data_IF_503257677802
#
_entry.id   IF_503257677802
#
_cell.length_a   1.000
_cell.length_b   1.000
_cell.length_c   1.000
_cell.angle_alpha   90.00
_cell.angle_beta   90.00
_cell.angle_gamma   90.00
#
_symmetry.space_group_name_H-M   'P 1'
#
loop_
_entity.id
_entity.type
_entity.pdbx_description
1 polymer ?
#
# COMPACT_ATOMS: atom_id res chain seq x y z
N UNK A 1 -49.91 14.59 -5.05
CA UNK A 1 -49.98 14.25 -3.96
C UNK A 1 -49.92 14.86 -2.78
N UNK A 2 -50.94 15.55 -1.90
CA UNK A 2 -50.52 15.57 -0.59
C UNK A 2 -49.68 16.05 0.17
N UNK A 3 -48.52 16.92 0.43
CA UNK A 3 -47.65 16.75 1.15
C UNK A 3 -48.07 15.84 2.82
N UNK A 4 -47.01 14.91 2.95
CA UNK A 4 -47.52 14.29 4.35
C UNK A 4 -46.73 14.80 5.29
N UNK A 5 -48.00 14.64 6.13
CA UNK A 5 -47.42 15.96 7.48
C UNK A 5 -47.48 15.05 8.79
N UNK A 6 -47.17 15.59 9.93
CA UNK A 6 -47.27 14.23 11.26
C UNK A 6 -48.58 14.29 11.70
N UNK A 7 -49.94 15.26 11.72
CA UNK A 7 -51.22 15.43 11.91
C UNK A 7 -51.90 14.19 11.03
N UNK A 8 -51.46 13.93 9.56
CA UNK A 8 -51.61 13.06 8.73
C UNK A 8 -51.38 11.63 9.43
N UNK A 9 -49.83 11.35 9.50
CA UNK A 9 -49.45 10.05 10.32
C UNK A 9 -50.39 9.47 11.72
N UNK A 10 -50.22 10.62 12.29
CA UNK A 10 -51.16 11.00 13.78
C UNK A 10 -52.08 9.98 13.90
N UNK A 11 -52.85 10.74 13.29
CA UNK A 11 -54.08 10.10 12.33
C UNK A 11 -54.94 8.86 12.19
N UNK A 12 -53.64 8.57 11.13
CA UNK A 12 -54.03 7.08 10.64
C UNK A 12 -53.25 5.93 11.58
N UNK A 13 -52.24 6.34 12.33
CA UNK A 13 -52.14 5.75 13.86
C UNK A 13 -53.32 5.20 14.49
N UNK A 14 -53.83 6.08 14.79
CA UNK A 14 -54.64 6.50 15.68
C UNK A 14 -56.00 5.10 14.66
N UNK A 15 -56.41 5.85 13.66
CA UNK A 15 -57.76 5.03 12.83
C UNK A 15 -57.40 3.42 13.04
N UNK A 16 -55.97 3.30 12.91
CA UNK A 16 -55.47 1.51 13.10
C UNK A 16 -55.11 1.66 14.58
N UNK A 17 -55.96 1.65 15.49
CA UNK A 17 -55.92 2.02 16.96
C UNK A 17 -54.55 1.56 17.53
N UNK A 18 -53.42 2.12 16.92
CA UNK A 18 -51.87 1.94 17.50
C UNK A 18 -52.27 2.77 19.15
N UNK A 19 -51.72 2.56 20.04
CA UNK A 19 -51.55 3.05 21.03
C UNK A 19 -51.02 4.53 21.40
N UNK A 20 -51.40 5.97 22.14
CA UNK A 20 -50.32 6.70 22.10
C UNK A 20 -49.64 7.63 20.88
N UNK A 21 -50.24 7.75 19.68
CA UNK A 21 -49.34 7.60 18.44
C UNK A 21 -48.77 9.18 18.93
N UNK A 22 -47.94 9.65 18.36
CA UNK A 22 -47.01 10.65 18.52
C UNK A 22 -46.34 11.33 16.98
N UNK A 23 -46.25 11.81 15.98
CA UNK A 23 -45.70 12.00 15.02
C UNK A 23 -44.96 13.88 15.53
N UNK A 24 -43.77 13.68 14.61
CA UNK A 24 -43.10 14.52 14.75
C UNK A 24 -42.37 14.75 13.70
N UNK A 25 -41.33 15.53 13.13
CA UNK A 25 -40.65 15.89 11.98
C UNK A 25 -39.31 15.80 12.53
N UNK A 26 -38.68 14.91 11.84
CA UNK A 26 -37.09 14.72 12.71
C UNK A 26 -35.89 14.48 11.40
N UNK A 27 -34.88 15.02 11.35
CA UNK A 27 -33.80 14.42 10.32
C UNK A 27 -32.92 13.37 10.67
N UNK A 28 -33.12 12.59 10.49
CA UNK A 28 -32.71 10.96 10.79
C UNK A 28 -31.46 10.71 9.57
N UNK A 29 -30.54 10.20 10.56
CA UNK A 29 -29.48 9.90 9.69
C UNK A 29 -28.08 9.40 10.64
N UNK A 30 -27.18 8.87 10.66
CA UNK A 30 -25.63 8.91 11.28
C UNK A 30 -24.92 9.84 11.34
N UNK A 31 -24.99 9.96 9.30
CA UNK A 31 -24.01 10.60 8.61
C UNK A 31 -25.09 12.33 7.88
N UNK A 32 -25.04 11.91 6.71
CA UNK A 32 -26.24 12.79 5.77
C UNK A 32 -27.77 12.36 6.44
N UNK A 33 -27.99 13.21 6.46
CA UNK A 33 -29.72 12.89 7.70
C UNK A 33 -30.61 12.83 6.63
N UNK A 34 -31.36 11.93 6.78
CA UNK A 34 -32.88 12.26 5.80
C UNK A 34 -34.43 12.54 6.15
N UNK A 35 -35.32 13.53 5.94
CA UNK A 35 -35.96 14.43 6.57
C UNK A 35 -37.22 13.65 6.36
N UNK A 36 -37.44 13.50 8.03
CA UNK A 36 -38.33 12.12 8.04
C UNK A 36 -39.75 12.92 9.15
N UNK A 37 -40.75 12.33 9.32
CA UNK A 37 -41.78 12.41 9.94
C UNK A 37 -41.26 10.87 10.82
N UNK A 38 -41.74 11.07 12.15
CA UNK A 38 -41.30 10.03 13.04
C UNK A 38 -42.33 9.47 13.63
N UNK A 39 -43.08 8.57 14.04
CA UNK A 39 -44.47 8.11 14.32
C UNK A 39 -43.54 7.53 15.91
N UNK A 40 -43.95 7.44 17.26
CA UNK A 40 -43.84 6.88 18.23
C UNK A 40 -44.91 6.92 18.65
N UNK A 41 -44.93 5.18 19.13
CA UNK A 41 -46.12 5.07 20.31
C UNK A 41 -45.59 3.76 20.78
N UNK A 42 -46.61 3.32 21.93
CA UNK A 42 -46.22 2.27 23.01
C UNK A 42 -45.11 1.35 22.52
N UNK A 43 -45.31 0.55 21.14
CA UNK A 43 -44.59 -0.77 20.82
C UNK A 43 -43.11 -0.16 19.99
N UNK A 44 -42.92 1.07 19.82
CA UNK A 44 -41.75 1.45 18.86
C UNK A 44 -42.11 2.59 18.41
N UNK A 45 -40.90 2.95 17.46
CA UNK A 45 -40.95 4.03 16.21
C UNK A 45 -40.17 3.21 14.92
N UNK A 46 -41.68 4.37 13.79
CA UNK A 46 -41.11 4.30 12.57
C UNK A 46 -40.86 5.91 12.06
N UNK A 47 -39.80 5.88 11.42
CA UNK A 47 -39.89 6.78 10.16
C UNK A 47 -40.16 6.76 9.21
N UNK A 48 -41.22 7.98 8.73
CA UNK A 48 -41.84 8.15 7.21
C UNK A 48 -40.63 9.15 6.23
N UNK A 49 -39.78 8.47 5.74
CA UNK A 49 -38.75 9.72 4.73
C UNK A 49 -39.94 10.43 4.11
N UNK A 50 -39.51 11.70 4.01
CA UNK A 50 -40.27 13.37 2.82
C UNK A 50 -39.79 13.26 1.65
N UNK A 51 -38.54 13.03 1.20
CA UNK A 51 -37.96 12.59 0.01
C UNK A 51 -38.42 11.00 -0.54
N UNK A 52 -38.02 11.31 -1.62
CA UNK A 52 -38.11 10.06 -2.48
C UNK A 52 -37.21 9.39 -2.29
N UNK A 53 -36.52 8.48 -2.79
CA UNK A 53 -35.61 6.96 -2.18
C UNK A 53 -34.53 7.55 -3.72
N UNK A 54 -35.33 8.10 -4.81
CA UNK A 54 -34.27 8.42 -5.70
C UNK A 54 -35.12 9.94 -6.66
N UNK A 55 -34.31 11.08 -7.20
CA UNK A 55 -34.88 11.92 -8.05
C UNK A 55 -35.11 13.46 -6.91
N UNK A 56 -34.85 12.95 -5.78
CA UNK A 56 -33.97 14.15 -4.75
C UNK A 56 -32.48 14.60 -5.01
N UNK A 57 -32.60 16.34 -5.53
CA UNK A 57 -31.15 16.92 -5.71
C UNK A 57 -29.80 16.74 -4.91
N UNK A 58 -30.65 16.97 -3.78
CA UNK A 58 -29.96 16.91 -2.41
C UNK A 58 -28.83 15.92 -2.45
N UNK A 59 -29.75 14.45 -2.59
CA UNK A 59 -29.25 13.02 -2.88
C UNK A 59 -28.49 13.01 -4.10
N UNK A 60 -28.97 13.10 -4.81
CA UNK A 60 -28.32 12.86 -6.51
C UNK A 60 -27.01 13.28 -6.58
N UNK A 61 -26.41 14.41 -5.89
CA UNK A 61 -25.51 15.49 -5.91
C UNK A 61 -24.41 14.69 -4.75
N UNK A 62 -25.23 14.21 -4.00
CA UNK A 62 -24.18 13.36 -2.74
C UNK A 62 -23.75 12.13 -3.05
N UNK A 63 -24.51 11.36 -3.86
CA UNK A 63 -24.52 9.68 -4.71
C UNK A 63 -23.38 10.07 -5.95
N UNK A 64 -23.99 11.06 -6.20
CA UNK A 64 -22.99 10.82 -7.52
C UNK A 64 -21.23 11.66 -7.00
N UNK A 65 -21.08 12.34 -5.99
CA UNK A 65 -19.76 12.51 -4.86
C UNK A 65 -19.49 11.59 -4.70
N UNK A 66 -19.89 10.43 -4.01
CA UNK A 66 -19.50 9.20 -3.77
C UNK A 66 -19.35 8.27 -5.02
N UNK A 67 -19.96 7.94 -6.01
CA UNK A 67 -19.73 7.32 -7.43
C UNK A 67 -18.42 7.73 -8.05
N UNK A 68 -18.15 9.14 -8.08
CA UNK A 68 -16.32 10.09 -8.37
C UNK A 68 -15.83 9.33 -7.58
N UNK A 69 -15.75 9.44 -6.39
CA UNK A 69 -14.37 9.02 -5.61
C UNK A 69 -14.40 7.35 -5.35
N UNK A 70 -15.37 6.70 -5.35
CA UNK A 70 -15.09 5.30 -5.71
C UNK A 70 -14.69 4.73 -7.00
N UNK A 71 -14.83 5.87 -7.69
CA UNK A 71 -14.06 5.82 -9.11
C UNK A 71 -12.66 5.79 -8.96
N UNK A 72 -12.15 7.02 -7.99
CA UNK A 72 -10.53 6.75 -7.54
C UNK A 72 -10.33 5.99 -6.76
N UNK A 73 -11.23 5.02 -5.93
CA UNK A 73 -10.46 4.16 -5.03
C UNK A 73 -10.55 2.79 -6.01
N UNK A 74 -11.19 3.00 -6.83
CA UNK A 74 -10.75 1.87 -8.11
C UNK A 74 -9.63 1.90 -8.88
N UNK A 75 -9.56 3.44 -9.20
CA UNK A 75 -8.27 3.49 -10.05
C UNK A 75 -6.72 3.24 -9.53
N UNK A 76 -6.80 3.38 -8.24
CA UNK A 76 -5.85 2.97 -7.25
C UNK A 76 -5.98 1.29 -6.81
N UNK A 77 -6.71 0.59 -7.37
CA UNK A 77 -6.96 -0.73 -7.08
C UNK A 77 -7.13 -0.47 -5.38
N UNK A 78 -7.63 0.07 -5.05
CA UNK A 78 -8.22 0.19 -2.99
C UNK A 78 -9.22 0.69 -3.12
N UNK A 79 -9.73 0.59 -1.46
CA UNK A 79 -10.99 1.01 -1.19
C UNK A 79 -10.49 1.92 -0.20
N UNK A 80 -11.94 2.34 0.28
CA UNK A 80 -12.14 3.29 1.56
C UNK A 80 -11.37 2.70 2.85
N UNK A 81 -10.67 3.36 3.24
CA UNK A 81 -9.89 2.40 4.78
C UNK A 81 -10.87 3.00 5.75
N UNK A 82 -10.74 2.66 6.43
CA UNK A 82 -11.57 3.00 8.03
C UNK A 82 -10.58 3.64 9.23
N UNK A 83 -9.35 3.41 9.31
CA UNK A 83 -8.40 4.21 10.10
C UNK A 83 -7.67 5.25 10.09
N UNK A 84 -7.79 5.95 8.83
CA UNK A 84 -7.12 6.78 8.50
C UNK A 84 -7.75 8.30 8.28
N UNK A 85 -6.90 9.47 9.16
CA UNK A 85 -8.11 10.34 8.87
C UNK A 85 -8.54 11.06 7.56
N UNK A 86 -9.33 11.72 7.29
CA UNK A 86 -10.37 12.43 6.28
C UNK A 86 -9.50 13.08 5.60
N UNK A 87 -8.41 14.25 6.32
CA UNK A 87 -7.87 15.01 5.89
C UNK A 87 -6.65 14.30 4.69
N UNK A 88 -6.12 13.14 5.51
CA UNK A 88 -4.95 12.92 4.18
C UNK A 88 -5.67 11.66 3.36
N UNK A 89 -6.39 11.04 3.63
CA UNK A 89 -7.29 10.48 2.36
C UNK A 89 -7.88 11.69 0.89
N UNK A 90 -8.33 12.94 1.76
CA UNK A 90 -8.86 13.91 0.44
C UNK A 90 -7.49 14.53 0.05
N UNK A 91 -6.53 14.23 0.55
CA UNK A 91 -4.66 14.87 -0.11
C UNK A 91 -4.38 13.56 -1.09
N UNK A 92 -4.49 12.49 -0.74
CA UNK A 92 -4.22 11.13 -1.60
C UNK A 92 -5.01 11.29 -2.73
N UNK A 93 -6.69 11.43 -2.62
CA UNK A 93 -7.74 11.19 -3.55
C UNK A 93 -7.28 12.41 -4.76
N UNK A 94 -7.32 13.64 -3.85
CA UNK A 94 -6.72 15.07 -4.90
C UNK A 94 -5.58 14.62 -5.93
N UNK A 95 -4.35 14.13 -5.15
CA UNK A 95 -3.22 13.90 -5.88
C UNK A 95 -3.09 12.74 -6.94
N UNK A 96 -4.36 11.69 -6.83
CA UNK A 96 -4.13 10.94 -8.30
C UNK A 96 -5.30 11.11 -8.82
N UNK A 97 -6.44 12.29 -8.56
CA UNK A 97 -7.54 13.01 -9.53
C UNK A 97 -7.34 12.79 -10.93
N UNK A 98 -6.39 13.12 -11.63
CA UNK A 98 -5.76 13.73 -12.90
C UNK A 98 -4.87 13.60 -13.51
N UNK A 99 -4.41 12.10 -12.62
CA UNK A 99 -2.96 11.34 -13.78
C UNK A 99 -3.23 10.12 -14.07
N UNK A 100 -2.44 9.84 -15.43
CA UNK A 100 -2.93 8.10 -15.47
C UNK A 100 -2.92 7.29 -14.48
N UNK A 101 -2.91 5.73 -14.48
CA UNK A 101 -3.19 4.92 -13.76
C UNK A 101 -1.92 4.40 -12.85
N UNK A 102 -1.12 4.35 -13.78
CA UNK A 102 0.12 3.87 -13.56
C UNK A 102 1.09 5.21 -12.37
N UNK A 103 0.42 6.59 -13.13
CA UNK A 103 1.32 7.30 -12.12
C UNK A 103 0.55 7.38 -10.85
N UNK A 104 -0.88 7.24 -10.88
CA UNK A 104 -1.70 7.11 -9.61
C UNK A 104 -1.47 6.15 -8.65
N UNK A 105 -0.91 5.04 -9.08
CA UNK A 105 -0.48 3.83 -8.14
C UNK A 105 1.13 4.56 -7.53
N UNK A 106 1.62 5.12 -8.23
CA UNK A 106 2.80 5.32 -7.56
C UNK A 106 3.05 6.69 -6.36
N UNK A 107 2.03 7.48 -6.74
CA UNK A 107 1.38 8.81 -5.81
C UNK A 107 0.26 7.82 -4.51
N UNK A 108 -0.04 6.98 -4.93
CA UNK A 108 -0.88 5.89 -3.86
C UNK A 108 0.49 5.27 -2.44
N UNK A 109 1.22 4.59 -3.25
CA UNK A 109 1.93 4.11 -2.93
C UNK A 109 3.04 4.59 -2.20
N UNK A 110 3.10 6.16 -2.59
CA UNK A 110 4.15 7.02 -1.62
C UNK A 110 3.07 7.61 -0.74
N UNK A 111 2.15 7.83 -0.62
CA UNK A 111 1.19 8.31 0.76
C UNK A 111 0.77 7.06 1.76
N UNK A 112 0.82 5.95 1.30
CA UNK A 112 0.25 4.86 2.01
C UNK A 112 1.92 4.13 3.18
N UNK A 113 3.31 4.54 2.46
CA UNK A 113 3.88 4.41 2.99
C UNK A 113 4.37 5.38 4.59
N UNK A 114 3.15 6.63 4.36
CA UNK A 114 3.42 7.49 5.83
C UNK A 114 2.19 7.04 6.54
N UNK A 115 1.17 6.57 5.79
CA UNK A 115 -0.28 6.45 6.41
C UNK A 115 -0.31 4.95 6.73
N UNK A 116 -0.08 3.78 6.19
CA UNK A 116 0.04 2.23 7.18
C UNK A 116 1.70 2.39 7.18
N UNK A 117 2.11 2.80 7.94
CA UNK A 117 3.14 2.81 9.02
C UNK A 117 3.53 1.65 10.22
N UNK A 118 4.47 1.12 9.97
CA UNK A 118 4.89 -0.16 10.63
C UNK A 118 3.90 0.17 11.74
N UNK A 119 3.82 1.04 12.89
CA UNK A 119 3.27 1.03 13.83
C UNK A 119 1.60 0.53 14.04
N UNK A 120 0.91 1.29 13.15
CA UNK A 120 -0.61 0.91 12.55
C UNK A 120 -0.53 -0.28 11.93
N UNK A 121 -0.06 -0.57 11.22
CA UNK A 121 0.24 -2.47 10.90
C UNK A 121 0.45 -3.24 12.20
N UNK A 122 1.26 -2.75 12.74
CA UNK A 122 0.97 -3.70 14.74
C UNK A 122 -0.16 -3.30 15.54
N UNK A 123 -0.89 -2.57 15.29
CA UNK A 123 -2.05 -2.19 15.86
C UNK A 123 -3.08 -3.15 15.21
N UNK A 124 -2.78 -3.31 13.70
CA UNK A 124 -3.72 -4.08 12.81
C UNK A 124 -3.83 -5.38 13.51
N UNK A 125 -2.67 -5.77 13.62
CA UNK A 125 -1.76 -7.39 13.95
C UNK A 125 -2.36 -8.04 15.40
N UNK A 126 -2.14 -6.96 16.21
CA UNK A 126 -2.13 -7.35 17.77
C UNK A 126 -3.29 -7.09 18.20
N UNK A 127 -4.11 -6.10 18.10
CA UNK A 127 -5.20 -5.53 18.76
C UNK A 127 -6.75 -5.54 17.79
N UNK A 128 -6.68 -5.83 16.46
CA UNK A 128 -8.06 -5.68 15.47
C UNK A 128 -8.28 -7.16 15.61
N UNK A 129 -7.26 -7.59 14.36
CA UNK A 129 -7.70 -9.03 14.11
C UNK A 129 -7.92 -10.23 14.92
N UNK A 130 -7.25 -9.82 16.61
CA UNK A 130 -7.93 -10.87 17.42
C UNK A 130 -9.32 -10.60 17.86
N UNK A 131 -9.75 -9.42 17.77
CA UNK A 131 -11.39 -9.26 18.14
C UNK A 131 -12.35 -9.78 17.30
N UNK A 132 -11.69 -10.36 15.82
CA UNK A 132 -12.57 -11.28 14.62
C UNK A 132 -12.17 -12.53 15.12
N UNK A 133 -13.14 -13.52 15.28
CA UNK A 133 -13.05 -15.19 15.20
C UNK A 133 -12.99 -15.73 14.44
N UNK A 134 -13.10 -15.18 12.89
CA UNK A 134 -12.49 -15.76 11.76
C UNK A 134 -10.52 -15.25 11.65
N UNK A 135 -10.46 -14.49 12.55
CA UNK A 135 -9.18 -14.33 11.99
C UNK A 135 -8.15 -14.36 13.06
N UNK A 136 -8.44 -14.72 14.58
CA UNK A 136 -8.04 -14.91 15.63
C UNK A 136 -7.12 -15.95 15.63
N UNK A 137 -7.09 -17.19 15.01
CA UNK A 137 -6.03 -18.33 14.45
C UNK A 137 -4.81 -17.74 13.52
N UNK A 138 -5.07 -16.60 12.74
CA UNK A 138 -4.30 -16.46 12.11
C UNK A 138 -3.31 -15.17 12.52
N UNK A 139 -3.33 -14.74 13.53
CA UNK A 139 -2.63 -13.98 14.34
C UNK A 139 -1.22 -13.98 14.39
N UNK A 140 -0.90 -15.41 14.94
CA UNK A 140 0.07 -15.61 14.98
C UNK A 140 1.09 -15.70 13.31
N UNK A 141 -0.05 -16.29 12.17
CA UNK A 141 0.62 -15.99 11.18
C UNK A 141 0.80 -14.36 10.39
N UNK A 142 0.09 -13.48 10.94
CA UNK A 142 0.32 -12.67 10.51
C UNK A 142 1.25 -11.71 11.17
N UNK A 143 1.83 -12.27 12.57
CA UNK A 143 2.70 -11.50 13.01
C UNK A 143 3.97 -12.07 12.67
N UNK A 144 4.11 -13.41 12.19
CA UNK A 144 5.47 -14.09 11.38
C UNK A 144 5.87 -13.09 10.29
N UNK A 145 4.63 -13.13 9.01
CA UNK A 145 4.75 -12.43 7.92
C UNK A 145 5.06 -11.19 8.68
N UNK A 146 4.79 -10.42 9.73
CA UNK A 146 5.01 -9.17 9.55
C UNK A 146 6.46 -8.53 10.12
N UNK A 147 7.34 -9.53 10.63
CA UNK A 147 8.35 -9.68 10.65
C UNK A 147 9.19 -10.44 10.24
N UNK A 148 8.66 -11.53 9.22
CA UNK A 148 9.29 -11.59 8.19
C UNK A 148 9.80 -10.41 6.71
N UNK A 149 8.57 -9.65 6.74
CA UNK A 149 8.88 -8.56 5.80
C UNK A 149 9.54 -7.88 6.14
N UNK A 150 9.86 -7.39 7.53
CA UNK A 150 10.89 -6.16 7.96
C UNK A 150 12.09 -7.21 8.48
N UNK A 151 12.31 -8.87 8.11
CA UNK A 151 13.92 -9.36 7.53
C UNK A 151 14.00 -9.36 6.00
N UNK A 152 13.34 -8.87 5.45
CA UNK A 152 13.40 -8.34 3.99
C UNK A 152 12.85 -9.45 3.11
N UNK A 153 11.67 -10.38 3.44
CA UNK A 153 11.34 -11.74 3.21
C UNK A 153 10.07 -11.34 2.58
N UNK A 154 9.69 -10.12 2.18
CA UNK A 154 8.65 -9.33 1.40
C UNK A 154 7.57 -10.47 0.01
N UNK A 155 8.22 -11.07 -0.36
CA UNK A 155 7.47 -11.77 -1.19
C UNK A 155 6.44 -12.84 -0.27
N UNK A 156 7.24 -13.70 0.59
CA UNK A 156 7.47 -14.95 1.60
C UNK A 156 6.08 -13.94 2.32
N UNK A 157 5.92 -12.91 2.63
CA UNK A 157 5.00 -12.52 3.74
C UNK A 157 3.82 -11.93 3.09
N UNK A 158 3.92 -11.73 2.13
CA UNK A 158 2.47 -10.79 1.42
C UNK A 158 1.84 -12.74 1.07
N UNK A 159 2.31 -13.95 0.06
CA UNK A 159 2.39 -14.80 -0.29
C UNK A 159 1.33 -15.70 1.14
N UNK A 160 1.93 -15.29 1.82
CA UNK A 160 1.36 -15.69 3.67
C UNK A 160 -0.14 -15.33 3.66
N UNK A 161 -0.55 -13.84 3.71
CA UNK A 161 -1.65 -13.05 3.63
C UNK A 161 -2.38 -13.30 2.72
N UNK A 162 -2.64 -14.00 1.49
CA UNK A 162 -3.20 -13.80 0.05
C UNK A 162 -4.73 -14.89 0.80
N UNK A 163 -3.79 -16.46 1.67
CA UNK A 163 -5.14 -17.25 1.67
C UNK A 163 -5.87 -16.65 2.91
N UNK A 164 -5.06 -16.12 3.73
CA UNK A 164 -6.01 -15.42 5.16
C UNK A 164 -7.31 -14.89 4.72
N UNK A 165 -7.30 -14.14 3.64
CA UNK A 165 -8.14 -13.35 3.68
C UNK A 165 -9.54 -14.14 2.59
N UNK A 166 -9.14 -15.33 2.06
CA UNK A 166 -10.37 -16.23 1.59
C UNK A 166 -10.82 -17.28 2.54
N UNK A 167 -9.94 -17.58 3.35
CA UNK A 167 -9.95 -18.60 4.54
C UNK A 167 -11.16 -18.18 5.76
N UNK A 168 -10.53 -16.61 6.04
CA UNK A 168 -11.14 -15.66 6.85
C UNK A 168 -12.76 -15.53 6.53
N UNK A 169 -13.34 -15.14 5.15
CA UNK A 169 -14.13 -14.92 4.49
C UNK A 169 -15.19 -15.94 4.43
N UNK A 170 -14.59 -17.23 4.13
CA UNK A 170 -15.21 -18.82 4.39
C UNK A 170 -15.73 -18.82 5.61
N UNK A 171 -14.73 -18.46 7.07
CA UNK A 171 -15.36 -18.88 8.55
C UNK A 171 -16.33 -17.29 8.80
N UNK A 172 -16.82 -16.31 7.97
CA UNK A 172 -17.48 -15.45 8.11
C UNK A 172 -18.50 -15.95 7.78
N UNK A 173 -18.70 -16.08 6.74
CA UNK A 173 -20.07 -16.57 5.77
C UNK A 173 -20.05 -18.46 6.35
N UNK A 174 -19.72 -19.07 7.31
CA UNK A 174 -19.87 -20.58 7.85
C UNK A 174 -21.33 -21.52 7.00
N UNK A 175 -22.21 -20.15 7.28
CA UNK A 175 -23.84 -20.95 7.51
C UNK A 175 -23.97 -21.06 5.85
N UNK A 176 -22.41 -20.28 5.03
CA UNK A 176 -23.17 -20.92 3.45
C UNK A 176 -22.58 -22.00 3.09
N UNK A 177 -23.37 -22.75 2.42
CA UNK A 177 -22.51 -24.13 1.76
C UNK A 177 -21.75 -24.23 1.20
N UNK A 178 -20.48 -25.31 0.81
CA UNK A 178 -19.35 -25.55 0.44
C UNK A 178 -19.29 -25.26 -0.83
N UNK A 179 -20.21 -24.98 -1.57
CA UNK A 179 -20.43 -24.73 -2.72
C UNK A 179 -20.09 -23.24 -3.46
N UNK A 180 -20.94 -22.18 -2.43
CA UNK A 180 -20.37 -21.00 -2.65
C UNK A 180 -19.59 -20.17 -2.90
N UNK A 181 -19.34 -19.77 -4.49
CA UNK A 181 -18.51 -18.87 -4.40
C UNK A 181 -18.04 -17.90 -4.16
N UNK A 182 -16.63 -17.55 -4.54
CA UNK A 182 -15.97 -16.54 -3.70
C UNK A 182 -16.90 -15.23 -3.67
N UNK A 183 -17.68 -15.03 -5.04
CA UNK A 183 -18.07 -13.55 -5.08
C UNK A 183 -19.58 -13.84 -4.06
N UNK A 184 -20.37 -15.01 -4.40
CA UNK A 184 -21.67 -15.09 -2.99
C UNK A 184 -21.40 -15.04 -1.54
N UNK A 185 -19.87 -15.20 -1.49
CA UNK A 185 -18.92 -15.34 -0.20
C UNK A 185 -18.75 -14.01 0.42
N UNK A 186 -18.47 -12.93 -0.77
CA UNK A 186 -18.26 -11.52 -0.43
C UNK A 186 -19.60 -10.86 -0.49
N UNK A 187 -20.80 -11.06 -1.04
CA UNK A 187 -21.49 -10.38 -1.36
C UNK A 187 -22.56 -10.60 -0.08
N UNK A 188 -22.89 -11.89 0.56
CA UNK A 188 -23.34 -12.45 1.65
C UNK A 188 -22.94 -11.66 2.85
N UNK A 189 -21.29 -11.80 3.34
CA UNK A 189 -20.93 -10.98 4.30
C UNK A 189 -21.10 -9.30 4.07
N UNK A 190 -21.13 -8.85 2.94
CA UNK A 190 -20.94 -7.29 2.65
C UNK A 190 -22.26 -6.76 3.26
N UNK A 191 -23.70 -7.53 2.71
CA UNK A 191 -24.92 -7.15 2.44
C UNK A 191 -25.27 -7.39 4.07
N UNK A 192 -24.76 -8.31 4.73
CA UNK A 192 -25.36 -8.45 6.16
C UNK A 192 -24.79 -7.48 6.82
N UNK A 193 -23.26 -6.84 6.90
CA UNK A 193 -22.68 -5.78 7.55
C UNK A 193 -23.46 -4.59 7.24
N UNK A 194 -23.42 -4.16 5.85
CA UNK A 194 -24.32 -2.97 5.01
C UNK A 194 -25.78 -3.09 5.83
N UNK A 195 -26.25 -4.28 5.92
CA UNK A 195 -27.80 -4.33 6.73
C UNK A 195 -27.84 -3.93 8.32
N UNK A 196 -26.69 -4.01 8.93
CA UNK A 196 -26.18 -3.59 10.50
C UNK A 196 -26.40 -2.50 10.05
N UNK A 197 -25.38 -1.76 9.38
CA UNK A 197 -24.62 -0.41 8.90
C UNK A 197 -26.84 0.67 8.98
N UNK A 198 -27.13 0.26 7.80
CA UNK A 198 -28.71 0.48 7.28
C UNK A 198 -29.18 0.73 8.98
N UNK A 199 -29.77 -0.30 9.54
CA UNK A 199 -30.39 -0.44 10.93
C UNK A 199 -29.75 0.77 12.29
N UNK A 200 -28.36 1.04 11.79
CA UNK A 200 -28.28 1.82 12.99
C UNK A 200 -28.21 3.29 12.19
N UNK A 201 -28.05 3.04 11.14
CA UNK A 201 -28.45 4.76 10.37
C UNK A 201 -29.52 5.45 10.60
N UNK A 202 -30.86 4.70 10.57
CA UNK A 202 -31.80 5.32 11.25
C UNK A 202 -32.42 4.49 12.44
N UNK A 203 -31.47 4.55 13.23
CA UNK A 203 -31.47 4.50 14.89
C UNK A 203 -32.35 3.24 15.09
N UNK A 204 -32.53 2.00 14.69
CA UNK A 204 -33.19 0.88 14.99
C UNK A 204 -34.67 1.01 14.11
N UNK A 205 -34.77 2.47 14.08
CA UNK A 205 -36.65 2.33 13.01
C UNK A 205 -37.25 1.90 12.13
N UNK A 206 -38.20 1.44 12.52
CA UNK A 206 -38.53 0.68 10.73
C UNK A 206 -38.76 1.76 10.18
N UNK A 207 -38.64 1.60 8.90
CA UNK A 207 -38.32 2.76 7.78
C UNK A 207 -38.54 2.11 6.24
N UNK A 208 -39.13 2.20 5.56
CA UNK A 208 -39.50 1.27 4.23
C UNK A 208 -38.04 0.91 3.44
N UNK A 209 -38.00 -0.44 2.93
CA UNK A 209 -37.12 -1.07 2.48
C UNK A 209 -36.09 -0.64 1.80
N UNK A 210 -36.85 0.38 0.62
CA UNK A 210 -35.89 1.26 -0.07
C UNK A 210 -34.76 2.14 0.61
N UNK A 211 -35.06 2.54 1.51
CA UNK A 211 -34.44 3.61 2.31
C UNK A 211 -33.19 2.65 2.77
N UNK A 212 -33.43 1.30 3.03
CA UNK A 212 -32.01 0.80 3.82
C UNK A 212 -31.00 -0.17 2.89
N UNK A 213 -31.34 0.25 1.14
CA UNK A 213 -30.81 -0.37 0.50
C UNK A 213 -29.38 0.22 0.47
N UNK A 214 -28.28 -0.79 -0.16
CA UNK A 214 -26.76 0.09 -0.74
C UNK A 214 -27.11 1.09 -1.57
N UNK A 215 -27.75 0.87 -2.51
CA UNK A 215 -28.06 2.30 -3.08
C UNK A 215 -28.18 3.44 -2.98
N UNK A 216 -29.26 3.73 -1.90
CA UNK A 216 -29.77 5.03 -1.10
C UNK A 216 -28.89 5.56 -0.26
N UNK A 217 -28.15 4.40 0.38
CA UNK A 217 -27.20 4.80 1.64
C UNK A 217 -25.83 4.97 1.30
N UNK A 218 -25.40 4.30 0.01
CA UNK A 218 -23.67 4.51 -0.71
C UNK A 218 -23.23 6.10 -0.56
N UNK A 219 -24.57 6.73 -0.65
CA UNK A 219 -24.06 8.69 -0.36
C UNK A 219 -24.32 9.16 0.66
N UNK A 220 -24.91 8.55 1.70
CA UNK A 220 -25.72 8.70 3.25
C UNK A 220 -24.96 8.05 4.03
N UNK A 221 -24.30 7.43 4.52
CA UNK A 221 -23.89 6.44 5.11
C UNK A 221 -21.99 6.09 4.83
N UNK A 222 -21.43 6.60 5.90
CA UNK A 222 -19.74 6.16 5.38
C UNK A 222 -19.67 5.10 5.51
N UNK A 223 -19.92 3.88 6.58
CA UNK A 223 -19.89 2.59 6.80
C UNK A 223 -20.00 1.90 5.61
N UNK A 224 -21.59 2.41 4.99
CA UNK A 224 -21.71 1.46 3.73
C UNK A 224 -20.82 1.85 2.55
N UNK A 225 -20.23 3.24 2.48
CA UNK A 225 -19.32 3.37 1.37
C UNK A 225 -18.47 2.92 1.66
N UNK A 226 -17.95 2.26 2.83
CA UNK A 226 -16.26 2.10 3.11
C UNK A 226 -16.72 0.45 2.85
N UNK A 227 -17.55 -0.29 3.21
CA UNK A 227 -18.13 -1.28 2.90
C UNK A 227 -18.02 -2.05 1.46
N UNK A 228 -19.24 -0.96 1.24
CA UNK A 228 -19.28 -1.24 -0.81
C UNK A 228 -17.94 -1.17 -1.61
N UNK A 229 -17.25 -0.28 -0.68
CA UNK A 229 -15.78 -0.03 -1.69
C UNK A 229 -15.22 -1.32 -1.37
N UNK A 230 -15.07 -1.96 -0.63
CA UNK A 230 -14.04 -3.19 -0.20
C UNK A 230 -15.03 -4.46 -0.60
N UNK A 231 -15.78 -4.52 -0.75
CA UNK A 231 -17.01 -5.52 -1.62
C UNK A 231 -16.69 -5.37 -3.32
N UNK A 232 -16.46 -4.09 -3.63
CA UNK A 232 -15.75 -3.56 -5.38
C UNK A 232 -14.37 -4.41 -5.26
N UNK A 233 -13.36 -3.81 -4.70
CA UNK A 233 -12.07 -4.27 -4.55
C UNK A 233 -11.89 -5.53 -4.21
N UNK A 234 -12.90 -6.16 -3.77
CA UNK A 234 -12.22 -7.79 -3.10
C UNK A 234 -13.04 -8.81 -4.92
N UNK A 235 -13.99 -8.33 -5.59
CA UNK A 235 -14.47 -9.00 -6.22
C UNK A 235 -13.71 -8.35 -7.30
N UNK A 236 -13.56 -7.01 -8.18
CA UNK A 236 -12.92 -6.38 -9.23
C UNK A 236 -11.30 -6.79 -9.05
N UNK A 237 -10.71 -6.77 -8.19
CA UNK A 237 -9.42 -6.81 -8.49
C UNK A 237 -8.59 -8.09 -8.00
N UNK A 238 -9.11 -8.46 -6.25
CA UNK A 238 -8.64 -9.54 -5.74
C UNK A 238 -9.10 -10.46 -5.80
N UNK A 239 -10.23 -10.97 -6.29
CA UNK A 239 -11.16 -12.71 -6.55
C UNK A 239 -11.34 -12.63 -7.89
N UNK A 240 -10.81 -11.33 -9.14
CA UNK A 240 -11.48 -11.97 -10.04
C UNK A 240 -10.55 -12.15 -10.94
N UNK A 241 -11.51 -12.83 -12.28
CA UNK A 241 -10.89 -14.05 -12.96
C UNK A 241 -9.60 -13.49 -13.78
N UNK A 242 -8.15 -13.96 -13.41
CA UNK A 242 -6.74 -13.77 -14.55
C UNK A 242 -7.19 -13.18 -15.93
N UNK A 243 -8.26 -13.41 -16.04
CA UNK A 243 -8.43 -12.94 -17.96
C UNK A 243 -8.84 -11.41 -17.66
N UNK A 244 -9.81 -11.19 -16.66
CA UNK A 244 -10.42 -9.62 -16.41
C UNK A 244 -9.80 -8.88 -15.84
N UNK A 245 -8.98 -9.26 -14.96
CA UNK A 245 -7.99 -8.31 -13.93
C UNK A 245 -6.68 -7.22 -15.02
N UNK A 246 -7.44 -6.01 -15.11
CA UNK A 246 -6.65 -4.99 -15.47
C UNK A 246 -6.00 -4.38 -14.79
N UNK A 247 -5.42 -4.63 -13.59
CA UNK A 247 -4.84 -3.67 -12.21
C UNK A 247 -2.94 -3.73 -12.95
N UNK A 248 -2.67 -3.23 -12.26
CA UNK A 248 -1.06 -3.38 -12.40
C UNK A 248 -0.23 -3.10 -10.91
N UNK A 249 -1.39 -3.43 -9.54
CA UNK A 249 -0.22 -3.87 -8.46
C UNK A 249 -0.16 -5.22 -8.59
N UNK A 250 -0.97 -6.33 -9.34
CA UNK A 250 -0.64 -7.21 -9.59
C UNK A 250 -1.46 -8.53 -8.20
N UNK A 251 -2.31 -7.38 -7.73
CA UNK A 251 -2.52 -8.28 -6.16
C UNK A 251 -3.69 -8.74 -6.38
N UNK A 252 -4.06 -10.10 -7.31
CA UNK A 252 -4.73 -10.99 -7.57
C UNK A 252 -4.64 -12.35 -7.03
N UNK A 253 -5.54 -12.98 -6.36
CA UNK A 253 -5.56 -14.23 -5.57
C UNK A 253 -5.02 -15.38 -6.68
N UNK A 254 -6.04 -15.48 -7.90
CA UNK A 254 -5.65 -16.23 -8.96
C UNK A 254 -4.11 -16.24 -9.57
N UNK A 255 -3.77 -14.46 -10.23
CA UNK A 255 -2.47 -14.59 -10.52
C UNK A 255 -1.22 -15.32 -9.26
N UNK A 256 -1.71 -15.03 -8.10
CA UNK A 256 -0.73 -15.72 -7.32
C UNK A 256 -0.74 -17.01 -7.06
N UNK A 257 -1.86 -17.53 -7.33
CA UNK A 257 -2.00 -19.21 -6.67
C UNK A 257 -1.33 -20.10 -7.99
N UNK A 258 -1.76 -18.99 -9.81
CA UNK A 258 -0.53 -19.87 -10.84
C UNK A 258 0.81 -18.74 -11.28
N UNK A 259 1.17 -18.26 -10.14
CA UNK A 259 2.33 -17.73 -10.52
C UNK A 259 2.59 -17.11 -11.83
N UNK A 260 1.71 -16.28 -12.01
CA UNK A 260 1.64 -15.75 -13.73
C UNK A 260 2.24 -14.45 -13.43
N UNK A 261 2.83 -13.73 -12.70
CA UNK A 261 3.58 -12.85 -12.98
C UNK A 261 4.16 -12.29 -11.24
N UNK A 262 5.65 -11.83 -10.57
CA UNK A 262 6.31 -11.46 -9.67
C UNK A 262 5.90 -10.26 -8.76
N UNK A 263 5.14 -9.61 -9.88
CA UNK A 263 4.99 -7.95 -9.73
C UNK A 263 4.20 -7.57 -8.07
N UNK A 264 3.53 -8.92 -7.70
CA UNK A 264 2.82 -8.89 -6.25
C UNK A 264 3.66 -8.79 -5.21
N UNK A 265 4.87 -9.05 -4.98
CA UNK A 265 5.63 -9.45 -4.02
C UNK A 265 5.97 -7.62 -3.10
N UNK A 266 6.16 -6.36 -3.58
CA UNK A 266 6.53 -5.56 -3.21
C UNK A 266 5.79 -5.18 -1.97
N UNK A 267 5.95 -4.25 -1.26
CA UNK A 267 6.00 -3.79 0.01
C UNK A 267 4.63 -3.06 0.47
N UNK A 268 4.18 -2.48 -0.58
CA UNK A 268 3.16 -1.51 -0.28
C UNK A 268 1.78 -3.08 -0.53
N UNK A 269 2.02 -4.09 -1.22
CA UNK A 269 1.22 -4.93 -1.30
C UNK A 269 1.06 -5.62 0.02
N UNK A 270 2.60 -5.42 0.97
CA UNK A 270 2.12 -6.43 2.55
C UNK A 270 1.59 -5.16 3.61
N UNK A 271 1.43 -4.16 3.42
CA UNK A 271 0.38 -2.88 3.95
C UNK A 271 -1.08 -3.17 3.91
N UNK A 272 -1.32 -2.85 2.21
CA UNK A 272 -2.68 -3.83 1.93
C UNK A 272 -2.95 -4.81 2.17
N UNK A 273 -2.27 -6.11 2.52
CA UNK A 273 -2.73 -6.97 3.23
C UNK A 273 -2.87 -6.89 4.44
N UNK A 274 -2.51 -6.44 5.21
CA UNK A 274 -2.47 -5.93 6.68
C UNK A 274 -3.79 -5.25 6.77
N UNK A 275 -4.12 -4.55 5.77
CA UNK A 275 -5.37 -3.33 6.26
C UNK A 275 -6.25 -4.06 5.35
N UNK A 276 -6.37 -4.76 4.39
CA UNK A 276 -7.34 -5.94 4.38
C UNK A 276 -8.04 -6.84 5.35
N UNK A 277 -7.30 -7.28 5.83
CA UNK A 277 -7.76 -8.52 6.96
C UNK A 277 -7.98 -7.52 8.12
N UNK A 278 -7.55 -6.18 8.50
CA UNK A 278 -8.13 -5.30 9.51
C UNK A 278 -9.80 -4.87 9.11
N UNK A 279 -9.73 -4.81 7.71
CA UNK A 279 -11.00 -4.58 7.21
C UNK A 279 -11.88 -5.51 6.90
N UNK A 280 -11.16 -6.54 7.14
CA UNK A 280 -12.01 -7.59 7.07
C UNK A 280 -12.80 -8.41 8.70
N UNK A 281 -12.15 -7.88 9.13
CA UNK A 281 -12.35 -8.30 10.93
C UNK A 281 -13.25 -6.67 11.41
N UNK A 282 -13.74 -5.90 10.93
CA UNK A 282 -14.48 -4.87 11.02
C UNK A 282 -15.81 -5.20 10.25
N UNK A 283 -15.19 -5.94 8.94
CA UNK A 283 -16.55 -6.52 8.40
C UNK A 283 -17.38 -7.78 9.10
N UNK A 284 -16.59 -8.62 10.07
CA UNK A 284 -17.30 -9.49 10.66
C UNK A 284 -18.36 -9.27 11.70
N UNK A 285 -17.34 -8.05 12.46
CA UNK A 285 -17.89 -7.52 13.97
C UNK A 285 -19.57 -7.00 13.31
N UNK A 286 -19.53 -6.31 12.31
CA UNK A 286 -20.94 -5.31 11.62
C UNK A 286 -21.66 -6.89 10.91
N UNK A 287 -21.04 -7.68 10.51
CA UNK A 287 -22.00 -8.99 10.17
C UNK A 287 -22.66 -9.63 11.06
N UNK A 288 -22.28 -10.16 12.79
CA UNK A 288 -22.84 -10.10 13.34
C UNK A 288 -23.35 -9.61 14.59
N UNK A 289 -23.56 -7.79 14.16
CA UNK A 289 -23.71 -7.38 15.17
C UNK A 289 -22.79 -7.30 16.59
N UNK A 290 -21.93 -7.71 16.75
CA UNK A 290 -21.54 -7.65 17.68
C UNK A 290 -20.21 -5.98 18.12
N UNK A 291 -20.31 -5.62 17.11
CA UNK A 291 -19.22 -4.56 16.97
C UNK A 291 -18.09 -4.80 18.12
N UNK A 292 -17.33 -5.52 17.51
CA UNK A 292 -16.51 -6.02 18.22
C UNK A 292 -14.98 -4.84 18.19
N UNK A 293 -15.33 -4.71 16.76
CA UNK A 293 -14.16 -3.93 16.16
C UNK A 293 -14.68 -2.33 15.98
N UNK A 294 -13.84 -1.53 16.79
CA UNK A 294 -14.04 -0.09 16.82
C UNK A 294 -13.55 0.57 15.41
N UNK A 295 -14.32 1.80 14.92
CA UNK A 295 -13.71 2.13 13.31
C UNK A 295 -12.92 3.66 14.15
N UNK A 296 -12.32 4.07 15.66
CA UNK A 296 -11.53 4.63 15.80
C UNK A 296 -9.91 3.71 16.30
N UNK A 297 -9.07 4.18 15.51
CA UNK A 297 -7.64 3.36 15.82
C UNK A 297 -7.61 3.32 17.46
N UNK A 298 -7.06 2.30 17.63
CA UNK A 298 -7.01 1.74 18.96
C UNK A 298 -5.42 2.40 18.98
N UNK A 299 -5.32 3.47 20.33
CA UNK A 299 -3.91 3.70 20.50
C UNK A 299 -2.73 2.14 20.67
N UNK A 300 -1.92 2.63 20.58
CA UNK A 300 -0.66 1.33 20.82
C UNK A 300 -0.62 0.98 22.50
N UNK A 301 -1.10 -0.76 22.19
CA UNK A 301 -0.64 -1.46 23.51
C UNK A 301 0.23 -2.18 23.97
N UNK A 302 0.71 -3.00 24.72
CA UNK A 302 2.33 -3.74 25.08
C UNK A 302 1.95 -4.32 23.99
N UNK A 303 1.24 -5.28 23.42
CA UNK A 303 1.65 -6.39 22.60
C UNK A 303 1.86 -5.67 21.22
N UNK A 304 1.22 -4.51 20.80
CA UNK A 304 1.47 -4.18 19.47
C UNK A 304 2.73 -3.53 19.43
N UNK A 305 3.33 -2.68 20.61
CA UNK A 305 4.09 -2.26 20.63
C UNK A 305 5.69 -3.02 20.65
N UNK A 306 5.35 -4.21 21.58
CA UNK A 306 6.07 -5.58 21.38
C UNK A 306 6.97 -5.88 20.05
N UNK A 307 5.60 -6.09 19.34
CA UNK A 307 5.32 -6.54 17.72
C UNK A 307 6.21 -5.71 16.72
N UNK A 308 6.09 -3.89 17.15
CA UNK A 308 6.78 -3.35 16.49
C UNK A 308 7.76 -3.19 16.81
N UNK A 309 8.37 -2.73 17.95
CA UNK A 309 10.31 -2.60 18.49
C UNK A 309 10.68 -3.84 17.74
N UNK A 310 10.13 -5.11 17.65
CA UNK A 310 10.76 -6.58 17.16
C UNK A 310 10.98 -5.96 15.47
N UNK A 311 10.02 -5.37 15.11
CA UNK A 311 10.10 -4.95 13.58
C UNK A 311 11.47 -4.25 13.39
N UNK A 312 11.45 -3.50 14.21
CA UNK A 312 12.83 -2.20 13.93
C UNK A 312 14.14 -2.80 14.29
N UNK A 313 14.09 -3.90 15.33
CA UNK A 313 15.11 -4.70 15.54
C UNK A 313 15.59 -5.43 14.47
N UNK A 314 14.72 -6.23 13.64
CA UNK A 314 14.68 -6.84 12.77
C UNK A 314 15.19 -6.31 11.46
N UNK A 315 14.25 -5.02 11.31
CA UNK A 315 15.01 -4.03 10.01
C UNK A 315 16.58 -3.86 10.57
N UNK A 316 16.87 -3.27 11.44
CA UNK A 316 18.59 -3.14 12.14
C UNK A 316 19.62 -4.19 11.83
N UNK A 317 19.00 -5.31 12.29
CA UNK A 317 19.55 -6.43 11.93
C UNK A 317 20.07 -7.19 10.49
N UNK A 318 19.28 -6.59 10.21
CA UNK A 318 18.82 -6.92 8.94
C UNK A 318 19.43 -5.93 7.46
N UNK A 319 19.46 -4.54 8.11
CA UNK A 319 20.60 -3.55 7.00
C UNK A 319 22.24 -4.51 7.62
N UNK A 320 22.55 -4.87 8.54
CA UNK A 320 23.59 -5.13 8.76
C UNK A 320 24.07 -6.66 8.30
N UNK A 321 23.19 -7.71 8.41
CA UNK A 321 22.77 -8.75 7.44
C UNK A 321 23.51 -8.09 5.94
N UNK A 322 22.91 -7.40 5.30
CA UNK A 322 23.04 -6.95 3.77
C UNK A 322 24.35 -6.30 3.34
N UNK A 323 24.76 -5.44 4.57
CA UNK A 323 25.80 -5.07 4.61
C UNK A 323 27.30 -5.94 4.33
N UNK A 324 27.64 -6.89 5.22
CA UNK A 324 27.66 -8.16 5.69
C UNK A 324 27.98 -9.27 4.09
N UNK A 325 27.33 -9.13 3.64
CA UNK A 325 26.69 -9.77 2.45
C UNK A 325 27.09 -9.10 1.59
N UNK A 326 27.10 -7.99 1.01
CA UNK A 326 27.76 -6.73 0.47
C UNK A 326 29.34 -6.96 -0.08
N UNK A 327 29.73 -7.06 1.17
CA UNK A 327 30.91 -6.95 1.47
C UNK A 327 31.93 -8.32 0.92
N UNK A 328 31.40 -9.38 1.24
CA UNK A 328 31.45 -11.19 1.40
C UNK A 328 31.73 -10.48 -0.27
N UNK A 329 30.64 -10.77 -1.23
CA UNK A 329 30.36 -10.49 -2.24
C UNK A 329 31.33 -9.82 -3.55
N UNK A 330 31.35 -8.67 -3.20
CA UNK A 330 32.54 -7.64 -3.41
C UNK A 330 33.75 -8.02 -3.22
N UNK A 331 34.47 -9.17 -2.25
CA UNK A 331 35.85 -9.45 -2.08
C UNK A 331 35.59 -10.54 -3.41
N UNK A 332 34.74 -11.16 -3.72
CA UNK A 332 34.88 -12.10 -5.09
C UNK A 332 34.33 -11.77 -6.38
N UNK A 333 34.07 -10.40 -6.58
CA UNK A 333 33.90 -10.15 -7.44
C UNK A 333 32.38 -10.58 -8.18
N UNK A 334 31.55 -10.76 -7.16
CA UNK A 334 30.33 -11.13 -7.39
C UNK A 334 28.98 -9.88 -6.55
N UNK A 335 27.97 -9.52 -7.30
CA UNK A 335 27.00 -8.94 -6.94
C UNK A 335 25.77 -9.74 -5.92
N UNK A 336 25.36 -9.13 -5.21
CA UNK A 336 24.57 -9.88 -4.35
C UNK A 336 22.90 -10.76 -5.02
N UNK A 337 22.79 -11.69 -4.88
CA UNK A 337 22.07 -11.92 -5.78
C UNK A 337 20.74 -11.46 -5.37
N UNK A 338 19.90 -11.71 -7.11
CA UNK A 338 18.79 -10.80 -7.07
C UNK A 338 16.98 -11.67 -6.00
N UNK A 339 17.15 -10.84 -5.31
CA UNK A 339 15.72 -11.34 -4.99
C UNK A 339 14.49 -10.67 -5.12
N UNK A 340 13.44 -11.72 -5.04
CA UNK A 340 12.07 -10.78 -5.96
C UNK A 340 11.55 -9.58 -5.35
N UNK A 341 12.27 -8.83 -4.53
CA UNK A 341 11.76 -7.25 -3.97
C UNK A 341 12.99 -6.43 -3.96
N UNK A 342 14.12 -7.53 -3.68
CA UNK A 342 15.36 -6.44 -3.44
C UNK A 342 16.45 -6.97 -4.43
N UNK A 343 17.06 -6.48 -5.67
CA UNK A 343 17.73 -6.95 -6.50
C UNK A 343 19.33 -6.36 -6.20
N UNK A 344 19.49 -5.59 -5.48
CA UNK A 344 20.41 -5.36 -4.35
C UNK A 344 21.20 -3.36 -5.51
N UNK A 345 20.17 -3.30 -6.27
CA UNK A 345 20.93 -1.88 -7.21
C UNK A 345 20.82 -0.44 -6.18
N UNK A 346 19.75 -0.36 -4.88
CA UNK A 346 19.54 0.72 -4.28
C UNK A 346 20.86 0.89 -3.18
N UNK A 347 21.10 -0.61 -2.43
CA UNK A 347 22.45 -0.50 -1.70
C UNK A 347 23.25 -0.17 -2.79
N UNK A 348 23.97 -0.75 -4.02
CA UNK A 348 24.91 -0.85 -4.69
C UNK A 348 24.86 1.15 -5.08
N UNK A 349 23.98 1.58 -5.76
CA UNK A 349 24.11 3.36 -5.41
C UNK A 349 24.58 4.08 -4.03
N UNK A 350 24.23 3.40 -3.42
CA UNK A 350 24.25 4.26 -2.53
C UNK A 350 26.20 4.33 -1.77
N UNK A 351 26.61 2.86 -1.63
CA UNK A 351 27.67 2.33 -1.95
C UNK A 351 28.57 2.75 -2.74
N UNK A 352 28.07 3.06 -4.39
CA UNK A 352 29.11 3.74 -4.57
C UNK A 352 29.25 5.10 -4.77
N UNK A 353 28.19 5.84 -4.86
CA UNK A 353 28.20 6.95 -4.59
C UNK A 353 28.80 7.40 -3.20
N UNK A 354 28.88 6.82 -2.24
CA UNK A 354 30.13 7.60 -1.04
C UNK A 354 31.41 6.72 -1.54
N UNK A 355 31.87 5.58 -1.72
CA UNK A 355 32.67 5.31 -2.44
C UNK A 355 33.30 6.52 -3.51
N UNK A 356 33.01 6.82 -4.32
CA UNK A 356 33.05 8.02 -5.62
C UNK A 356 33.67 9.42 -4.60
N UNK A 357 32.46 10.01 -3.81
CA UNK A 357 32.52 11.06 -2.77
C UNK A 357 34.22 10.83 -2.34
N UNK A 358 34.01 9.84 -1.53
CA UNK A 358 35.14 9.64 -0.47
C UNK A 358 36.49 9.17 -1.22
N UNK A 359 36.93 8.63 -2.20
CA UNK A 359 37.80 7.74 -2.49
C UNK A 359 38.13 8.32 -4.20
N UNK A 360 37.63 9.33 -4.57
CA UNK A 360 37.28 9.26 -6.25
C UNK A 360 37.06 11.30 -6.06
N UNK A 361 36.82 11.87 -6.11
CA UNK A 361 36.07 12.91 -5.64
C UNK A 361 36.76 13.89 -4.80
N UNK A 362 37.30 13.29 -3.93
CA UNK A 362 38.04 14.23 -2.92
C UNK A 362 39.53 14.03 -3.15
N UNK A 363 40.13 12.95 -3.69
CA UNK A 363 41.33 12.85 -4.42
C UNK A 363 41.74 14.05 -5.38
N UNK A 364 40.51 13.97 -6.93
CA UNK A 364 40.67 14.35 -7.53
C UNK A 364 40.33 16.45 -7.23
N UNK A 365 39.91 16.66 -5.72
CA UNK A 365 39.67 17.96 -5.64
C UNK A 365 41.02 18.54 -4.93
N UNK A 366 41.36 17.47 -4.05
CA UNK A 366 42.57 17.56 -3.48
C UNK A 366 43.64 18.08 -4.33
N UNK A 367 43.98 17.68 -5.84
CA UNK A 367 44.70 17.77 -6.61
C UNK A 367 44.40 18.55 -7.96
N UNK A 368 43.65 19.80 -6.79
CA UNK A 368 43.01 20.77 -7.62
C UNK A 368 42.28 20.76 -8.86
N UNK A 369 41.54 19.75 -9.18
CA UNK A 369 40.20 19.68 -10.13
C UNK A 369 38.76 20.37 -10.18
N UNK A 370 38.38 20.78 -10.96
CA UNK A 370 36.87 20.69 -10.80
C UNK A 370 36.56 19.41 -11.28
N UNK A 371 35.23 19.27 -9.99
CA UNK A 371 34.71 17.85 -10.11
C UNK A 371 33.17 18.06 -10.58
N UNK A 372 32.58 17.12 -11.39
CA UNK A 372 30.96 16.94 -11.67
C UNK A 372 30.99 15.11 -11.62
N UNK A 373 30.10 15.14 -10.88
CA UNK A 373 29.78 13.42 -10.29
C UNK A 373 28.45 13.04 -11.35
N UNK A 374 28.08 12.25 -12.53
CA UNK A 374 27.03 11.88 -12.91
C UNK A 374 26.57 10.43 -11.95
N UNK A 375 25.07 10.25 -12.17
CA UNK A 375 24.60 8.97 -11.44
C UNK A 375 25.09 8.08 -12.13
N UNK A 376 25.19 6.59 -10.91
CA UNK A 376 24.96 5.58 -11.35
C UNK A 376 24.28 4.73 -12.07
N UNK A 377 25.20 4.38 -13.26
CA UNK A 377 23.85 3.23 -14.18
C UNK A 377 22.69 3.04 -13.23
N UNK A 378 21.64 2.40 -14.21
CA UNK A 378 20.43 1.66 -14.06
C UNK A 378 20.43 0.34 -12.97
N UNK A 379 21.72 -0.48 -13.12
CA UNK A 379 22.34 -1.50 -12.15
C UNK A 379 23.28 -1.19 -11.40
N UNK A 380 23.46 0.23 -11.33
CA UNK A 380 24.18 0.57 -10.33
C UNK A 380 25.75 -0.41 -10.27
N UNK A 381 26.19 -0.72 -11.41
CA UNK A 381 27.55 -1.08 -11.98
C UNK A 381 29.13 -0.52 -12.33
N UNK A 382 28.21 0.80 -12.54
CA UNK A 382 29.59 1.67 -12.60
C UNK A 382 28.75 3.43 -12.57
N UNK A 383 29.51 4.03 -12.27
CA UNK A 383 29.73 5.87 -12.63
C UNK A 383 30.39 6.12 -13.07
N UNK A 384 30.48 7.33 -13.31
CA UNK A 384 31.55 8.27 -14.10
C UNK A 384 31.37 9.43 -13.71
N UNK A 385 33.06 10.14 -13.35
CA UNK A 385 33.21 11.45 -12.58
C UNK A 385 34.08 12.06 -13.96
N UNK A 386 33.76 13.21 -14.19
CA UNK A 386 34.07 14.42 -14.93
C UNK A 386 35.69 15.44 -13.93
N UNK A 387 36.44 15.35 -14.40
CA UNK A 387 37.74 16.26 -13.64
C UNK A 387 37.98 17.16 -14.84
N UNK A 388 37.93 18.60 -14.56
CA UNK A 388 37.98 19.73 -15.39
C UNK A 388 38.49 20.68 -14.73
N UNK A 389 39.76 20.96 -15.83
CA UNK A 389 40.33 22.86 -15.20
C UNK A 389 40.34 23.90 -16.39
N UNK A 390 40.01 24.68 -16.55
CA UNK A 390 40.00 25.31 -17.71
C UNK A 390 39.89 24.83 -18.83
N UNK A 391 40.60 24.38 -19.89
CA UNK A 391 40.35 23.86 -21.19
C UNK A 391 40.68 22.17 -21.31
N UNK A 392 41.38 21.66 -20.23
CA UNK A 392 41.28 20.13 -19.48
C UNK A 392 40.86 19.65 -18.95
N UNK A 393 40.28 18.84 -20.16
CA UNK A 393 39.29 17.68 -19.34
C UNK A 393 39.25 16.03 -19.27
N UNK A 394 39.03 15.49 -18.38
CA UNK A 394 39.20 14.07 -18.57
C UNK A 394 38.03 13.21 -17.35
N UNK A 395 37.55 12.40 -18.11
CA UNK A 395 36.59 11.18 -17.34
C UNK A 395 37.18 10.26 -16.81
N UNK A 396 36.77 10.06 -15.83
CA UNK A 396 36.85 8.67 -14.92
C UNK A 396 35.92 7.71 -14.75
N UNK A 397 35.95 6.27 -14.75
CA UNK A 397 35.07 5.32 -14.27
C UNK A 397 35.12 4.83 -13.08
N UNK A 398 34.27 4.50 -12.04
CA UNK A 398 34.10 3.98 -10.78
C UNK A 398 33.24 2.63 -11.14
N UNK A 399 33.87 1.68 -11.18
CA UNK A 399 32.66 0.08 -10.95
C UNK A 399 32.64 0.02 -9.66
N UNK A 400 31.51 -0.92 -9.44
CA UNK A 400 31.38 -1.34 -8.14
C UNK A 400 31.94 -2.39 -7.89
N UNK A 401 32.42 -3.29 -8.90
CA UNK A 401 33.78 -4.71 -8.41
C UNK A 401 34.35 -4.48 -9.73
N UNK A 402 35.37 -5.56 -9.33
CA UNK A 402 36.68 -5.75 -10.59
C UNK A 402 35.34 -6.78 -11.29
N UNK A 403 35.06 -7.42 -10.65
CA UNK A 403 34.06 -8.78 -11.48
C UNK A 403 33.15 -8.20 -12.65
N UNK A 404 33.36 -7.03 -13.22
CA UNK A 404 32.41 -6.22 -14.28
C UNK A 404 32.34 -7.15 -15.70
N UNK A 405 31.31 -7.09 -16.33
CA UNK A 405 31.85 -7.95 -17.74
C UNK A 405 32.70 -6.91 -18.43
N UNK A 406 33.48 -7.42 -19.66
CA UNK A 406 34.42 -7.13 -20.16
C UNK A 406 33.93 -5.80 -20.78
N UNK A 407 32.21 -6.08 -21.47
CA UNK A 407 32.06 -5.52 -22.79
C UNK A 407 31.92 -4.11 -21.85
N UNK A 408 31.56 -3.62 -20.51
CA UNK A 408 31.76 -2.39 -20.17
C UNK A 408 32.93 -1.47 -20.15
N UNK A 409 33.93 -2.47 -19.48
CA UNK A 409 35.35 -2.39 -19.43
C UNK A 409 36.00 -1.57 -21.05
N UNK A 410 35.63 -2.05 -21.93
CA UNK A 410 35.90 -1.74 -23.54
C UNK A 410 35.02 -0.57 -24.27
N UNK A 411 33.58 -0.45 -23.65
CA UNK A 411 32.80 0.86 -23.32
C UNK A 411 33.30 1.64 -22.80
N UNK A 412 33.70 1.83 -21.31
CA UNK A 412 34.70 3.17 -20.26
C UNK A 412 35.46 3.52 -21.00
N UNK A 413 36.46 2.42 -21.87
CA UNK A 413 37.67 2.36 -22.08
C UNK A 413 37.53 3.50 -22.88
N UNK A 414 36.37 3.45 -24.18
CA UNK A 414 36.46 4.26 -25.10
C UNK A 414 36.71 6.34 -24.72
N UNK A 415 35.39 6.05 -23.58
CA UNK A 415 35.02 7.54 -22.76
C UNK A 415 36.20 7.84 -21.48
N UNK A 416 36.83 7.16 -20.80
CA UNK A 416 37.48 7.45 -19.70
C UNK A 416 38.75 7.32 -20.07
N UNK A 417 39.87 7.98 -19.28
CA UNK A 417 41.43 8.03 -19.44
C UNK A 417 41.63 6.84 -18.37
N UNK A 418 41.00 6.46 -16.77
CA UNK A 418 41.50 5.63 -16.47
C UNK A 418 39.80 4.89 -15.93
N UNK A 419 39.64 3.60 -15.57
CA UNK A 419 38.88 3.23 -15.13
C UNK A 419 39.32 2.01 -13.30
N UNK A 420 38.34 2.74 -12.63
CA UNK A 420 38.42 2.22 -10.93
C UNK A 420 37.76 1.23 -10.91
N UNK A 421 37.91 0.82 -9.71
CA UNK A 421 36.95 -0.04 -8.97
C UNK A 421 37.09 -0.40 -7.51
N UNK A 422 35.58 -0.55 -6.80
CA UNK A 422 35.87 -0.40 -5.40
C UNK A 422 36.23 -2.24 -5.19
N UNK A 423 36.75 -2.73 -4.24
CA UNK A 423 37.64 -3.48 -3.32
C UNK A 423 38.64 -4.21 -4.04
N UNK A 424 39.04 -5.65 -4.08
CA UNK A 424 40.55 -6.02 -4.49
C UNK A 424 40.59 -6.37 -6.10
N UNK A 425 41.52 -6.46 -6.43
CA UNK A 425 41.76 -6.76 -8.06
C UNK A 425 41.67 -8.31 -8.23
N UNK A 426 40.40 -8.73 -8.04
CA UNK A 426 40.08 -10.21 -8.03
C UNK A 426 39.90 -10.37 -9.53
N UNK A 427 41.39 -11.54 -10.32
CA UNK A 427 41.43 -11.43 -11.73
C UNK A 427 41.02 -10.33 -12.12
N UNK A 428 41.63 -9.36 -11.80
CA UNK A 428 41.33 -8.61 -13.08
C UNK A 428 41.69 -8.46 -14.30
N UNK A 429 43.29 -9.54 -14.84
CA UNK A 429 43.21 -9.31 -15.94
C UNK A 429 42.40 -10.30 -16.57
N UNK A 430 41.96 -11.37 -16.56
CA UNK A 430 40.40 -12.38 -16.79
C UNK A 430 39.26 -11.32 -17.18
N UNK A 431 38.76 -10.34 -16.42
CA UNK A 431 38.17 -9.24 -16.83
C UNK A 431 38.07 -8.01 -17.80
N UNK A 432 39.25 -7.28 -17.75
CA UNK A 432 40.18 -6.23 -18.29
C UNK A 432 41.07 -6.41 -19.50
N UNK A 433 40.85 -7.82 -19.85
CA UNK A 433 41.60 -8.13 -21.22
C UNK A 433 41.36 -7.29 -22.04
N UNK A 434 42.50 -7.17 -22.99
CA UNK A 434 42.29 -6.02 -24.17
C UNK A 434 41.87 -4.45 -23.80
N UNK A 435 41.92 -4.01 -22.09
CA UNK A 435 41.92 -2.64 -22.06
C UNK A 435 43.34 -2.50 -22.06
N UNK A 436 43.14 -0.89 -22.60
CA UNK A 436 44.48 0.12 -22.74
C UNK A 436 44.66 1.62 -22.09
N UNK A 437 43.82 1.83 -21.32
CA UNK A 437 43.46 2.71 -20.17
C UNK A 437 44.12 2.01 -18.72
N UNK A 438 44.22 2.95 -17.68
CA UNK A 438 44.60 2.68 -16.64
C UNK A 438 43.20 1.66 -15.84
N UNK A 439 43.53 0.57 -15.61
CA UNK A 439 42.53 -0.26 -14.75
C UNK A 439 43.05 -0.60 -13.01
N UNK A 440 41.93 -0.07 -11.98
CA UNK A 440 42.94 -0.84 -10.62
C UNK A 440 41.97 -0.38 -10.06
N UNK A 441 41.93 -0.51 -8.42
CA UNK A 441 41.43 -0.56 -7.22
C UNK A 441 41.22 1.25 -7.66
N UNK A 442 40.32 1.46 -6.77
CA UNK A 442 40.06 2.89 -6.53
C UNK A 442 40.93 3.22 -5.06
N UNK A 443 41.03 2.67 -4.27
CA UNK A 443 41.65 2.93 -3.06
C UNK A 443 43.25 2.52 -3.38
N UNK A 444 43.99 4.31 -3.34
CA UNK A 444 45.15 4.18 -3.36
C UNK A 444 45.56 5.14 -4.80
N UNK A 445 44.39 4.65 -5.61
CA UNK A 445 44.79 5.21 -6.93
C UNK A 445 44.98 7.14 -6.58
N UNK A 446 45.95 7.65 -7.37
CA UNK A 446 46.35 8.85 -6.88
C UNK A 446 46.14 9.37 -8.24
N UNK A 447 45.22 10.82 -8.69
CA UNK A 447 45.07 11.44 -9.51
C UNK A 447 46.05 12.65 -10.14
N UNK A 448 46.07 12.72 -10.97
CA UNK A 448 47.39 13.99 -12.01
C UNK A 448 47.07 15.13 -11.17
N UNK A 449 48.13 15.92 -10.67
CA UNK A 449 47.79 17.24 -10.56
C UNK A 449 47.29 18.25 -11.34
N UNK A 450 45.92 19.08 -11.36
CA UNK A 450 45.79 19.96 -12.06
C UNK A 450 46.52 20.97 -12.60
N UNK A 451 47.09 21.03 -13.87
CA UNK A 451 47.80 22.24 -14.37
C UNK A 451 49.12 21.37 -14.42
N UNK A 452 49.37 20.24 -14.56
CA UNK A 452 51.20 19.49 -14.17
C UNK A 452 50.79 19.41 -16.04
N UNK A 453 51.63 20.07 -16.65
CA UNK A 453 52.08 19.83 -18.44
C UNK A 453 53.48 19.05 -17.72
N UNK A 454 53.83 17.67 -18.27
CA UNK A 454 54.39 17.44 -18.61
C UNK A 454 56.38 17.68 -18.33
N UNK A 455 56.47 17.07 -16.98
CA UNK A 455 58.02 17.27 -16.63
C UNK A 455 58.41 15.60 -16.52
N UNK A 456 59.26 15.24 -17.87
CA UNK A 456 59.57 14.04 -17.83
C UNK A 456 60.61 13.62 -16.77
N UNK A 457 59.91 12.24 -16.76
CA UNK A 457 61.01 10.85 -16.29
C UNK A 457 59.98 10.00 -15.81
#
# INVERSE_FOLDING_TARGET
MSALTPELIEKWASEKRLTNPVAKFADIGAFHPTPCIVLSVDGGKACFPTIPVSGDESWEVRRKQHDDQADLWDKVEWFMPLWLPMGELFKLLSSVRSVPRERALELFDYHTSTLYTLAFQAVCIEQILPLARSLKEIVPLAREAYLGAYSGYWATSVGTLIPAIEGSLTRIVSDLGPKATAADKIDHAINRAIETAARLHFENMWVPSGYRTCDYLFGQDERVFAFETFRRWLKNHFFCNTSEYRGVTWLNRHMFAHGTVASWQKPANFARMVVALATLAAIESWYDASHSVSFFLPDMNDDSTFLWQQALLRGDVQMKLKLAEQDHFQKYGRLVPALPADNGVLLRKALLSKQCMTDLVRPLRDAGWNVKVNEPDDKALYMTVNAFLDEELFSVALLYSCGTENSIYKMLANECVAILYCGPPYKQESYAYGITVHVGPVLGWQPPKAGWKNGIH
#
